data_IF_989001341323
#
_entry.id   IF_989001341323
#
_cell.length_a   1.000
_cell.length_b   1.000
_cell.length_c   1.000
_cell.angle_alpha   90.00
_cell.angle_beta   90.00
_cell.angle_gamma   90.00
#
_symmetry.space_group_name_H-M   'P 1'
#
loop_
_entity.id
_entity.type
_entity.pdbx_description
1 polymer ?
#
# COMPACT_ATOMS: atom_id res chain seq x y z
N UNK A 1 -20.43 -38.25 31.47
CA UNK A 1 -21.77 -38.28 31.32
C UNK A 1 -22.27 -37.16 30.78
N UNK A 2 -23.08 -37.14 29.94
CA UNK A 2 -23.58 -35.56 28.74
C UNK A 2 -24.71 -36.24 29.24
N UNK A 3 -25.66 -35.09 29.61
CA UNK A 3 -26.67 -34.89 29.53
C UNK A 3 -27.51 -33.46 29.18
N UNK A 4 -28.36 -33.37 28.66
CA UNK A 4 -29.22 -32.36 28.74
C UNK A 4 -29.16 -31.58 27.47
N UNK A 5 -29.63 -31.51 26.25
CA UNK A 5 -30.69 -31.49 26.28
C UNK A 5 -31.77 -30.81 24.71
N UNK A 6 -32.18 -31.98 23.68
CA UNK A 6 -32.29 -30.84 21.93
C UNK A 6 -33.85 -30.49 22.45
N UNK A 7 -34.49 -29.38 22.32
CA UNK A 7 -35.42 -28.87 21.78
C UNK A 7 -35.82 -27.73 20.96
N UNK A 8 -35.49 -27.35 20.03
CA UNK A 8 -35.65 -26.50 19.39
C UNK A 8 -36.57 -26.99 17.87
N UNK A 9 -37.90 -27.27 17.84
CA UNK A 9 -38.56 -27.51 16.74
C UNK A 9 -39.29 -26.04 16.46
N UNK A 10 -38.55 -25.33 15.29
CA UNK A 10 -39.29 -24.14 14.69
C UNK A 10 -38.15 -24.16 13.11
N UNK A 11 -39.31 -24.88 11.99
CA UNK A 11 -39.35 -25.09 10.85
C UNK A 11 -39.62 -23.62 10.29
N UNK A 12 -38.78 -22.84 10.09
CA UNK A 12 -38.68 -21.51 8.98
C UNK A 12 -38.07 -21.71 8.19
N UNK A 13 -38.97 -21.74 7.07
CA UNK A 13 -38.46 -21.93 5.34
C UNK A 13 -39.08 -20.61 4.94
N UNK A 14 -38.23 -19.49 4.33
CA UNK A 14 -38.67 -18.82 3.57
C UNK A 14 -37.58 -17.86 3.87
N UNK A 15 -36.84 -16.86 2.71
CA UNK A 15 -36.07 -15.96 2.61
C UNK A 15 -34.94 -16.88 2.08
N UNK A 16 -34.56 -17.00 0.93
CA UNK A 16 -33.24 -16.57 0.01
C UNK A 16 -32.48 -15.55 0.73
N UNK A 17 -31.39 -15.97 1.75
CA UNK A 17 -30.65 -15.28 2.02
C UNK A 17 -29.94 -14.93 0.72
N UNK A 18 -30.09 -13.99 -0.06
CA UNK A 18 -29.28 -12.76 -1.12
C UNK A 18 -28.64 -12.89 -0.44
N UNK A 19 -27.47 -13.42 -0.86
CA UNK A 19 -25.45 -13.27 -0.46
C UNK A 19 -25.33 -11.42 -1.08
N UNK A 20 -25.38 -11.13 -0.55
CA UNK A 20 -25.15 -10.09 -1.18
C UNK A 20 -23.51 -9.90 -0.90
N UNK A 21 -23.25 -10.16 -2.44
CA UNK A 21 -22.14 -10.37 -2.93
C UNK A 21 -21.75 -8.67 -2.78
N UNK A 22 -20.79 -8.32 -1.81
CA UNK A 22 -19.89 -7.11 -1.54
C UNK A 22 -19.03 -7.39 -2.53
N UNK A 23 -19.38 -6.94 -3.93
CA UNK A 23 -18.49 -6.36 -4.80
C UNK A 23 -17.22 -5.74 -3.75
N UNK A 24 -16.24 -6.12 -3.44
CA UNK A 24 -14.89 -5.69 -2.87
C UNK A 24 -14.48 -4.37 -4.20
N UNK A 25 -15.15 -3.38 -3.81
CA UNK A 25 -14.29 -2.16 -4.50
C UNK A 25 -12.65 -2.44 -4.47
N UNK A 26 -12.65 -2.58 -5.16
CA UNK A 26 -10.98 -2.59 -5.18
C UNK A 26 -10.85 -0.76 -4.90
N UNK A 27 -10.79 -0.56 -3.97
CA UNK A 27 -10.12 0.30 -3.37
C UNK A 27 -8.59 0.85 -3.86
N UNK A 28 -8.26 1.87 -4.46
CA UNK A 28 -6.84 1.86 -4.47
C UNK A 28 -6.53 2.36 -3.05
N UNK A 29 -6.29 1.47 -2.27
CA UNK A 29 -5.43 1.76 -0.86
C UNK A 29 -4.40 2.55 -1.19
N UNK A 30 -4.05 3.75 -0.65
CA UNK A 30 -2.32 4.31 -0.31
C UNK A 30 -1.92 2.85 1.02
N UNK A 31 -0.71 3.10 0.68
CA UNK A 31 0.11 1.66 0.86
C UNK A 31 0.67 2.41 1.84
N UNK A 32 0.25 2.22 3.55
CA UNK A 32 0.98 2.88 4.20
C UNK A 32 1.98 2.26 5.58
N UNK A 33 3.11 3.02 5.82
CA UNK A 33 3.97 2.09 6.91
C UNK A 33 4.34 3.73 7.99
N UNK A 34 5.45 2.89 8.66
CA UNK A 34 5.96 3.96 9.84
C UNK A 34 7.22 3.81 9.89
N UNK A 35 8.18 4.50 9.17
CA UNK A 35 9.60 4.53 9.22
C UNK A 35 10.49 5.52 10.45
N UNK A 36 11.67 4.73 10.95
CA UNK A 36 12.54 5.60 11.29
C UNK A 36 13.82 5.98 10.25
N UNK A 37 14.32 7.29 10.90
CA UNK A 37 15.17 7.60 10.13
C UNK A 37 16.48 6.32 9.95
N UNK A 38 16.53 6.02 7.98
CA UNK A 38 17.32 5.21 7.68
C UNK A 38 17.03 4.03 7.37
N UNK A 39 15.54 3.93 7.83
CA UNK A 39 14.41 2.80 7.64
C UNK A 39 14.12 3.08 6.27
N UNK A 40 13.89 1.42 5.46
CA UNK A 40 13.40 1.13 4.35
C UNK A 40 12.29 -0.06 4.19
N UNK A 41 11.29 0.94 3.61
CA UNK A 41 10.05 -0.46 3.46
C UNK A 41 10.14 -0.41 1.44
N UNK A 42 9.51 -1.81 1.07
CA UNK A 42 9.25 -2.13 -0.53
C UNK A 42 8.32 -2.47 -0.78
N UNK A 43 7.74 -2.23 -1.56
CA UNK A 43 6.57 -2.69 -2.07
C UNK A 43 6.49 -3.16 -3.40
N UNK A 44 5.82 -4.27 -4.00
CA UNK A 44 5.76 -4.81 -5.37
C UNK A 44 4.67 -4.13 -5.81
N UNK A 45 4.62 -3.80 -7.18
CA UNK A 45 3.05 -3.32 -7.87
C UNK A 45 3.68 -3.34 -9.33
N UNK A 46 2.13 -3.59 -9.59
CA UNK A 46 1.97 -3.57 -11.54
C UNK A 46 1.97 -1.81 -11.80
N UNK A 47 2.83 -1.28 -12.86
CA UNK A 47 2.67 -0.08 -13.61
C UNK A 47 2.19 0.25 -14.85
N UNK A 48 1.77 1.69 -15.19
CA UNK A 48 1.42 1.46 -16.05
C UNK A 48 2.62 2.26 -17.19
N UNK A 49 2.67 2.21 -18.30
CA UNK A 49 3.67 3.72 -18.62
C UNK A 49 3.46 4.74 -18.69
N UNK A 50 4.16 5.24 -18.01
CA UNK A 50 3.89 7.24 -17.58
C UNK A 50 3.28 7.26 -16.65
N UNK A 51 2.38 5.81 -15.83
CA UNK A 51 2.50 6.05 -14.36
C UNK A 51 2.95 6.97 -13.54
N UNK A 52 2.70 7.67 -12.81
CA UNK A 52 3.16 8.04 -11.32
C UNK A 52 3.18 7.55 -10.25
N UNK A 53 3.72 7.33 -9.49
CA UNK A 53 4.08 7.10 -7.99
C UNK A 53 4.81 7.71 -7.25
N UNK A 54 3.91 8.59 -5.92
CA UNK A 54 4.49 9.55 -4.78
C UNK A 54 4.31 9.10 -3.63
N UNK A 55 4.69 9.84 -2.71
CA UNK A 55 4.64 9.65 -1.19
C UNK A 55 4.18 11.16 -0.72
N UNK A 56 4.48 10.71 0.90
CA UNK A 56 4.09 11.56 1.57
C UNK A 56 4.18 11.16 3.07
N UNK A 57 4.83 11.83 4.06
CA UNK A 57 5.17 11.76 5.46
C UNK A 57 4.55 12.44 6.27
N UNK A 58 4.11 12.43 7.47
CA UNK A 58 3.53 13.27 8.60
C UNK A 58 4.74 14.40 8.69
N UNK A 59 3.84 15.50 9.76
CA UNK A 59 4.63 16.57 9.87
C UNK A 59 6.18 17.00 10.60
N UNK A 60 6.40 15.61 11.45
CA UNK A 60 8.10 15.15 11.98
C UNK A 60 9.09 14.90 10.59
N UNK A 61 8.80 14.53 9.39
CA UNK A 61 9.58 14.09 8.37
C UNK A 61 9.78 15.16 7.38
N UNK A 62 10.78 15.69 7.07
CA UNK A 62 11.33 16.75 6.18
C UNK A 62 12.09 16.19 5.14
N UNK A 63 12.59 14.64 5.04
CA UNK A 63 13.15 13.88 3.88
C UNK A 63 12.79 13.09 3.55
N UNK A 64 12.50 12.24 2.70
CA UNK A 64 12.09 11.11 1.82
C UNK A 64 12.49 10.96 0.72
N UNK A 65 13.08 9.90 0.42
CA UNK A 65 13.52 9.56 -0.92
C UNK A 65 11.98 8.41 -1.75
N UNK A 66 12.32 8.30 -2.62
CA UNK A 66 12.26 7.00 -3.66
C UNK A 66 12.78 6.53 -4.44
N UNK A 67 12.89 5.01 -4.44
CA UNK A 67 13.48 4.36 -5.79
C UNK A 67 12.77 3.35 -6.39
N UNK A 68 12.47 3.41 -7.72
CA UNK A 68 11.53 2.50 -8.60
C UNK A 68 12.94 1.42 -8.97
N UNK A 69 12.71 0.04 -8.63
CA UNK A 69 13.68 -0.68 -9.61
C UNK A 69 12.47 -2.01 -10.23
N UNK A 70 13.40 -2.06 -12.12
CA UNK A 70 12.64 -3.26 -12.60
C UNK A 70 12.62 -4.43 -11.17
N UNK A 71 11.45 -5.04 -11.18
CA UNK A 71 11.18 -6.42 -10.30
C UNK A 71 11.69 -7.62 -10.52
N UNK A 72 11.98 -7.42 -11.90
CA UNK A 72 12.59 -8.52 -12.34
C UNK A 72 14.22 -8.65 -12.47
N UNK A 73 14.83 -7.82 -12.75
CA UNK A 73 16.26 -7.20 -13.12
C UNK A 73 16.77 -6.76 -11.91
N UNK A 74 16.52 -6.05 -10.61
CA UNK A 74 16.76 -5.53 -9.50
C UNK A 74 17.43 -3.88 -10.18
N UNK A 75 17.61 -3.29 -11.61
CA UNK A 75 18.07 -2.23 -11.91
C UNK A 75 17.18 -1.35 -11.17
N UNK A 76 17.82 0.01 -10.93
CA UNK A 76 17.36 1.15 -10.88
C UNK A 76 16.82 2.12 -12.42
N UNK A 77 15.47 2.27 -12.18
CA UNK A 77 15.05 2.82 -13.22
C UNK A 77 14.61 4.07 -13.38
N UNK A 78 14.76 4.70 -12.21
CA UNK A 78 13.90 5.93 -11.58
C UNK A 78 13.75 6.26 -10.17
N UNK A 79 14.24 7.85 -9.56
CA UNK A 79 14.10 7.73 -8.44
C UNK A 79 13.95 9.04 -8.28
N UNK A 80 13.76 9.53 -6.92
CA UNK A 80 13.81 11.10 -6.27
C UNK A 80 14.70 11.10 -4.88
N UNK A 81 15.66 11.86 -4.77
CA UNK A 81 16.33 12.28 -3.64
C UNK A 81 16.51 13.86 -3.35
N UNK A 82 15.74 14.53 -3.91
CA UNK A 82 15.33 16.06 -2.98
C UNK A 82 15.10 15.86 -2.00
N UNK A 83 15.63 16.99 -1.62
CA UNK A 83 15.39 17.05 0.15
C UNK A 83 14.54 17.71 0.53
N UNK A 84 13.09 16.99 0.31
CA UNK A 84 11.54 17.32 0.24
C UNK A 84 11.32 15.89 1.01
N UNK A 85 9.67 16.38 1.75
CA UNK A 85 8.83 15.54 2.22
C UNK A 85 7.81 14.46 1.37
N UNK A 86 8.14 15.02 -0.31
CA UNK A 86 6.88 14.56 -1.47
C UNK A 86 7.72 14.44 -2.37
N UNK A 87 8.75 13.00 -2.48
CA UNK A 87 9.29 12.38 -3.38
C UNK A 87 8.22 11.77 -4.39
N UNK A 88 8.44 11.74 -5.98
CA UNK A 88 7.50 11.08 -7.38
C UNK A 88 8.52 10.90 -8.50
N UNK A 89 8.42 9.65 -8.82
CA UNK A 89 8.89 9.19 -9.93
C UNK A 89 7.85 8.50 -10.78
N UNK A 90 8.29 8.40 -12.20
CA UNK A 90 7.11 7.94 -13.46
C UNK A 90 7.54 6.54 -13.72
N UNK A 91 7.02 6.14 -13.83
CA UNK A 91 7.40 4.36 -14.56
C UNK A 91 7.82 4.68 -16.06
N UNK A 92 8.78 4.59 -16.95
CA UNK A 92 9.43 4.47 -17.80
C UNK A 92 8.55 3.70 -18.65
N UNK A 93 8.20 2.53 -18.37
CA UNK A 93 7.42 1.35 -18.87
C UNK A 93 6.18 0.38 -18.66
N UNK A 94 5.51 -0.41 -18.97
CA UNK A 94 4.53 -0.95 -18.49
C UNK A 94 5.00 -2.20 -17.55
N UNK A 95 4.67 -2.77 -16.39
CA UNK A 95 5.13 -4.14 -16.27
C UNK A 95 5.08 -3.97 -14.45
N UNK A 96 5.88 -4.59 -14.08
CA UNK A 96 6.21 -5.01 -12.00
C UNK A 96 7.44 -4.46 -11.89
N UNK A 97 7.32 -3.64 -10.56
CA UNK A 97 7.81 -3.10 -9.99
C UNK A 97 8.97 -3.09 -8.41
N UNK A 98 9.68 -2.84 -8.17
CA UNK A 98 10.00 -2.65 -6.56
C UNK A 98 9.67 -1.20 -6.07
N UNK A 99 8.95 -0.19 -5.63
CA UNK A 99 8.64 0.85 -5.19
C UNK A 99 9.34 0.51 -3.55
N UNK A 100 10.40 1.24 -3.54
CA UNK A 100 11.33 1.40 -2.31
C UNK A 100 11.60 3.15 -1.55
N UNK A 101 10.67 3.28 -0.07
CA UNK A 101 10.74 4.28 0.01
C UNK A 101 12.23 4.41 1.27
N UNK A 102 12.75 5.53 1.63
CA UNK A 102 13.88 5.19 2.48
C UNK A 102 13.51 6.90 3.11
N UNK A 103 13.54 6.86 4.64
CA UNK A 103 13.43 7.49 5.61
C UNK A 103 14.54 8.62 5.97
N UNK A 104 15.02 9.53 4.96
CA UNK A 104 16.24 10.36 4.92
C UNK A 104 16.07 11.51 6.26
N UNK A 105 15.09 11.47 6.50
CA UNK A 105 15.04 12.38 8.29
C UNK A 105 13.50 12.82 8.72
N UNK A 106 13.66 12.03 10.16
CA UNK A 106 12.83 12.01 10.70
C UNK A 106 12.65 13.08 11.92
N UNK A 107 12.27 13.66 12.45
CA UNK A 107 12.05 14.17 13.97
C UNK A 107 11.85 14.08 15.06
N UNK A 108 11.10 13.02 14.75
CA UNK A 108 9.99 12.69 16.16
C UNK A 108 9.57 11.38 15.64
N UNK A 109 10.68 10.33 16.04
CA UNK A 109 10.51 9.12 15.75
C UNK A 109 9.40 7.64 16.04
N UNK A 110 8.44 6.82 15.08
CA UNK A 110 8.89 7.03 13.99
C UNK A 110 8.11 7.70 13.13
N UNK A 111 8.10 7.83 11.88
CA UNK A 111 7.15 9.05 11.06
C UNK A 111 5.90 8.12 10.02
N UNK A 112 5.13 8.43 10.23
CA UNK A 112 4.40 8.28 9.08
C UNK A 112 4.47 8.01 7.87
N UNK A 113 4.40 7.49 6.44
CA UNK A 113 4.39 7.27 5.65
C UNK A 113 2.90 6.96 4.36
N UNK A 114 3.23 7.78 3.62
CA UNK A 114 1.93 7.35 2.51
C UNK A 114 2.29 7.27 1.17
N UNK A 115 2.31 5.80 0.67
CA UNK A 115 2.22 5.58 -0.73
C UNK A 115 1.44 5.42 -2.01
N UNK A 116 0.95 6.33 -2.99
CA UNK A 116 0.08 6.24 -4.00
C UNK A 116 0.89 6.36 -5.11
N UNK A 117 -0.50 5.89 -6.37
CA UNK A 117 -0.42 6.22 -7.21
C UNK A 117 -1.42 6.82 -8.24
N UNK A 118 -1.15 7.16 -9.31
CA UNK A 118 -2.75 8.00 -10.22
C UNK A 118 -3.28 7.13 -10.98
N UNK A 119 -3.17 5.95 -11.24
CA UNK A 119 -3.56 4.66 -11.55
C UNK A 119 -4.47 3.84 -10.13
N UNK A 120 -3.83 4.30 -9.05
CA UNK A 120 -3.87 3.68 -7.92
C UNK A 120 -3.16 2.10 -8.20
N UNK A 121 -3.06 1.59 -7.09
CA UNK A 121 -2.41 -0.18 -6.37
C UNK A 121 -4.15 -1.03 -6.48
#
# INVERSE_FOLDING_TARGET
MAKFGVKMTATVALGAIALATTATIAQAQSRSDWLSTGETITYEGYLLADEAVFASCDDDCSDLDMFLYNAESGELVASDTLVDAVPGVVAPYEGNFLIELVMASCSVEPCATWTDSDAGF
#
